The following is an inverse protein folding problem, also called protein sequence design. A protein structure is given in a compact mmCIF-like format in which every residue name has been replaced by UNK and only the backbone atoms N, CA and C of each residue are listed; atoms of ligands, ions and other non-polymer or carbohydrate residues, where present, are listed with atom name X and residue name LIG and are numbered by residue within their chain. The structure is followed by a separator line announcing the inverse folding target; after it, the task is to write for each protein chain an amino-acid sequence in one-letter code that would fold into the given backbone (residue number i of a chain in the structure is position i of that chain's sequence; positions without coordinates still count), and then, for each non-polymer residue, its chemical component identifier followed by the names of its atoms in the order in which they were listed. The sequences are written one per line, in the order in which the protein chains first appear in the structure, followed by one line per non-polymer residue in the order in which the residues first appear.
data_IF_144426563404
#
_entry.id   IF_144426563404
#
_cell.length_a   1.000
_cell.length_b   1.000
_cell.length_c   1.000
_cell.angle_alpha   90.00
_cell.angle_beta   90.00
_cell.angle_gamma   90.00
#
_symmetry.space_group_name_H-M   'P 1'
#
loop_
_entity.id
_entity.type
_entity.pdbx_description
1 polymer ?
#
# COMPACT_ATOMS: atom_id res chain seq x y z
N UNK A 1 3.16 56.50 38.08
CA UNK A 1 2.94 56.05 37.80
C UNK A 1 2.75 54.87 37.17
N UNK A 2 2.92 54.44 36.51
CA UNK A 2 2.30 53.47 35.95
C UNK A 2 2.71 52.79 35.54
N UNK A 3 2.56 52.01 35.18
CA UNK A 3 2.93 51.00 35.17
C UNK A 3 2.62 49.93 33.78
N UNK A 4 2.43 49.42 33.74
CA UNK A 4 1.99 49.05 32.53
C UNK A 4 2.60 47.53 32.44
N UNK A 5 2.03 46.85 32.06
CA UNK A 5 2.62 46.14 32.11
C UNK A 5 2.28 45.07 31.34
N UNK A 6 2.48 44.40 30.95
CA UNK A 6 2.33 43.56 30.01
C UNK A 6 2.62 42.16 29.91
N UNK A 7 2.38 41.91 29.45
CA UNK A 7 1.60 41.01 29.31
C UNK A 7 2.22 40.19 28.17
N UNK A 8 2.40 39.35 28.01
CA UNK A 8 2.26 39.05 26.94
C UNK A 8 2.32 37.77 26.68
N UNK A 9 1.73 37.62 26.14
CA UNK A 9 1.88 36.25 25.69
C UNK A 9 1.69 35.49 24.84
N UNK A 10 2.36 34.82 24.50
CA UNK A 10 3.03 34.22 24.18
C UNK A 10 2.57 33.02 23.23
N UNK A 11 1.90 32.74 23.52
CA UNK A 11 1.01 31.52 23.05
C UNK A 11 1.64 30.95 22.34
N UNK A 12 2.01 30.39 22.06
CA UNK A 12 2.54 29.65 21.20
C UNK A 12 2.08 28.67 20.60
N UNK A 13 2.24 28.38 19.99
CA UNK A 13 1.55 28.02 18.97
C UNK A 13 1.74 26.64 18.79
N UNK A 14 1.64 26.33 18.88
CA UNK A 14 2.56 24.70 18.91
C UNK A 14 1.59 23.94 18.19
N UNK A 15 1.97 22.87 18.42
CA UNK A 15 1.29 22.15 17.67
C UNK A 15 1.17 21.75 16.76
N UNK A 16 1.56 21.91 16.32
CA UNK A 16 1.16 21.54 15.03
C UNK A 16 1.57 20.22 14.29
N UNK A 17 2.62 20.29 14.31
CA UNK A 17 2.91 19.28 13.65
C UNK A 17 2.77 18.03 13.49
N UNK A 18 2.32 17.92 14.88
CA UNK A 18 1.62 16.47 15.15
C UNK A 18 1.54 15.53 13.67
N UNK A 19 0.60 16.38 13.33
CA UNK A 19 -0.27 15.49 12.59
C UNK A 19 0.52 14.76 11.53
N UNK A 20 0.95 15.23 11.24
CA UNK A 20 1.61 14.49 10.27
C UNK A 20 1.94 12.93 10.68
N UNK A 21 2.55 13.15 11.98
CA UNK A 21 2.86 11.42 12.33
C UNK A 21 1.81 10.57 12.46
N UNK A 22 1.15 10.89 12.74
CA UNK A 22 -0.14 10.29 13.18
C UNK A 22 0.23 9.47 11.54
N UNK A 23 -0.57 9.74 10.69
CA UNK A 23 -0.42 9.09 9.51
C UNK A 23 -0.28 8.38 9.14
N UNK A 24 1.55 8.64 8.92
CA UNK A 24 1.65 7.45 8.91
C UNK A 24 2.08 6.00 8.63
N UNK A 25 1.41 5.97 10.36
CA UNK A 25 1.41 4.46 10.35
C UNK A 25 -0.09 3.81 9.84
N UNK A 26 -0.56 4.40 9.11
CA UNK A 26 -1.38 3.73 7.83
C UNK A 26 -0.81 3.79 6.23
N UNK A 27 -0.08 2.85 5.99
CA UNK A 27 0.40 2.49 4.55
C UNK A 27 -0.01 1.56 4.25
N UNK A 28 -0.27 2.04 2.69
CA UNK A 28 -1.07 1.01 1.84
C UNK A 28 -0.45 -0.64 1.85
N UNK A 29 -1.25 -1.67 1.91
CA UNK A 29 -0.60 -3.06 1.65
C UNK A 29 -1.02 -4.04 1.28
N UNK A 30 -0.34 -4.76 0.43
CA UNK A 30 -1.75 -6.28 -0.20
C UNK A 30 -1.44 -7.24 0.53
N UNK A 31 -2.04 -8.17 0.22
CA UNK A 31 -1.82 -9.25 0.57
C UNK A 31 -2.48 -10.49 -0.50
N UNK A 32 -1.68 -11.61 -0.34
CA UNK A 32 -1.98 -12.94 -1.53
C UNK A 32 -3.20 -13.56 -0.97
N UNK A 33 -4.31 -13.28 -1.82
CA UNK A 33 -5.84 -14.58 -1.30
C UNK A 33 -5.68 -15.94 -2.32
N UNK A 34 -4.91 -15.12 -3.68
CA UNK A 34 -4.80 -17.13 -3.97
C UNK A 34 -3.73 -16.95 -4.97
N UNK A 35 -3.54 -17.96 -5.46
CA UNK A 35 -2.50 -18.29 -6.77
C UNK A 35 -2.85 -18.52 -8.29
N UNK A 36 -4.20 -19.27 -8.06
CA UNK A 36 -4.95 -20.13 -9.65
C UNK A 36 -6.67 -20.24 -9.53
N UNK A 37 -6.70 -18.59 -9.85
CA UNK A 37 -5.43 -17.30 -10.51
C UNK A 37 -5.49 -16.75 -9.40
N UNK A 38 -4.34 -15.95 -9.59
CA UNK A 38 -3.41 -14.74 -8.76
C UNK A 38 -4.98 -14.11 -8.35
N UNK A 39 -5.03 -13.76 -6.98
CA UNK A 39 -5.71 -12.53 -6.27
C UNK A 39 -5.14 -12.11 -5.23
N UNK A 40 -5.38 -10.66 -5.42
CA UNK A 40 -4.68 -9.89 -4.48
C UNK A 40 -5.74 -9.08 -3.84
N UNK A 41 -5.43 -8.85 -2.33
CA UNK A 41 -6.00 -7.86 -1.96
C UNK A 41 -5.30 -6.62 -1.82
N UNK A 42 -5.79 -5.35 -1.29
CA UNK A 42 -5.12 -4.42 -0.86
C UNK A 42 -5.83 -3.32 0.03
N UNK A 43 -5.29 -3.12 1.31
CA UNK A 43 -6.10 -2.48 2.27
C UNK A 43 -5.26 -0.74 2.49
N UNK A 44 -5.79 -0.16 3.36
CA UNK A 44 -5.35 1.31 3.70
C UNK A 44 -4.72 2.13 2.60
N UNK A 45 -5.50 1.60 1.16
CA UNK A 45 -5.01 2.79 0.26
C UNK A 45 -5.97 3.91 0.01
N UNK A 46 -5.90 5.29 -0.08
CA UNK A 46 -6.88 6.12 0.19
C UNK A 46 -8.40 5.71 -0.70
N UNK A 47 -9.51 6.44 -0.38
CA UNK A 47 -10.88 6.22 -0.10
C UNK A 47 -10.99 5.92 -2.27
N UNK A 48 -11.50 5.23 -2.80
CA UNK A 48 -11.91 5.54 -3.97
C UNK A 48 -10.31 5.96 -5.34
N UNK A 49 -9.21 5.13 -4.61
CA UNK A 49 -8.07 5.58 -5.49
C UNK A 49 -8.13 4.68 -6.38
N UNK A 50 -7.55 4.92 -7.44
CA UNK A 50 -7.20 3.93 -8.69
C UNK A 50 -5.55 3.18 -8.41
N UNK A 51 -5.93 2.08 -8.49
CA UNK A 51 -4.64 1.41 -8.14
C UNK A 51 -4.39 0.51 -9.61
N UNK A 52 -2.95 0.99 -9.58
CA UNK A 52 -2.75 -0.44 -11.12
C UNK A 52 -1.46 -1.00 -10.33
N UNK A 53 -2.11 -2.26 -10.79
CA UNK A 53 -1.28 -3.45 -9.86
C UNK A 53 -0.36 -4.47 -11.36
N UNK A 54 0.51 -4.36 -10.95
CA UNK A 54 1.94 -5.15 -11.68
C UNK A 54 2.33 -6.09 -11.28
N UNK A 55 2.55 -7.53 -12.15
CA UNK A 55 2.40 -8.93 -11.27
C UNK A 55 4.27 -9.12 -12.06
N UNK A 56 5.40 -9.09 -11.32
CA UNK A 56 6.51 -9.40 -12.16
C UNK A 56 6.69 -11.02 -11.57
N UNK A 57 7.53 -11.86 -12.84
CA UNK A 57 7.28 -13.28 -12.58
C UNK A 57 8.27 -13.55 -13.42
N UNK A 58 9.08 -14.58 -13.74
CA UNK A 58 10.14 -14.49 -14.47
C UNK A 58 9.32 -15.36 -16.03
N UNK A 59 8.28 -15.43 -15.92
CA UNK A 59 7.39 -15.60 -17.12
C UNK A 59 7.09 -14.49 -18.07
N UNK A 60 7.66 -13.11 -17.17
CA UNK A 60 6.87 -12.07 -17.72
C UNK A 60 5.95 -10.99 -16.79
N UNK A 61 5.50 -10.05 -17.04
CA UNK A 61 4.66 -9.05 -16.37
C UNK A 61 2.90 -9.01 -16.61
N UNK A 62 2.33 -8.75 -15.86
CA UNK A 62 1.12 -8.39 -15.79
C UNK A 62 0.54 -7.25 -15.26
N UNK A 63 -0.22 -6.35 -15.72
CA UNK A 63 -0.66 -5.18 -15.60
C UNK A 63 -2.13 -5.55 -15.21
N UNK A 64 -2.90 -4.75 -14.19
CA UNK A 64 -4.33 -4.91 -13.84
C UNK A 64 -4.20 -3.52 -13.78
N UNK A 65 -5.69 -3.22 -13.57
CA UNK A 65 -6.23 -1.70 -13.08
C UNK A 65 -7.51 -2.26 -11.82
N UNK A 66 -7.38 -1.98 -11.07
CA UNK A 66 -8.90 -1.48 -9.94
C UNK A 66 -8.75 -0.33 -9.62
N UNK A 67 -9.69 -0.47 -8.33
CA UNK A 67 -10.18 1.12 -7.84
C UNK A 67 -10.58 0.70 -6.32
N UNK A 68 -9.73 1.09 -5.36
CA UNK A 68 -10.27 1.01 -4.12
C UNK A 68 -12.03 1.69 -3.83
N UNK A 69 -12.43 0.81 -2.76
CA UNK A 69 -13.72 0.95 -2.12
C UNK A 69 -13.46 1.91 -1.56
N UNK A 70 -14.93 2.78 -0.88
CA UNK A 70 -14.74 4.08 0.06
C UNK A 70 -13.87 3.78 1.60
N UNK A 71 -13.64 2.77 1.96
CA UNK A 71 -12.45 2.41 2.60
C UNK A 71 -11.18 2.08 2.38
N UNK A 72 -10.61 2.18 0.59
CA UNK A 72 -9.50 2.22 0.99
C UNK A 72 -8.72 0.27 0.77
N UNK A 73 -10.11 -0.15 0.51
CA UNK A 73 -10.13 -1.46 0.08
C UNK A 73 -10.29 -2.11 -1.26
N UNK A 74 -9.51 -3.28 -1.58
CA UNK A 74 -9.90 -3.73 -2.70
C UNK A 74 -9.34 -5.35 -3.08
N UNK A 75 -9.79 -5.96 -3.82
CA UNK A 75 -9.64 -7.55 -3.97
C UNK A 75 -9.36 -7.49 -5.84
N UNK A 76 -8.48 -7.75 -6.52
CA UNK A 76 -8.19 -7.91 -7.53
C UNK A 76 -8.05 -9.30 -7.92
N UNK A 77 -8.72 -9.86 -8.53
CA UNK A 77 -8.63 -11.26 -9.97
C UNK A 77 -7.36 -10.65 -10.52
N UNK A 78 -6.56 -11.36 -11.09
CA UNK A 78 -6.09 -11.57 -12.35
C UNK A 78 -6.62 -13.12 -13.29
N UNK A 79 -7.60 -12.57 -14.10
CA UNK A 79 -8.20 -14.30 -15.05
C UNK A 79 -7.16 -14.46 -15.51
N UNK A 80 -6.64 -15.57 -15.26
CA UNK A 80 -6.00 -16.33 -16.68
C UNK A 80 -4.81 -16.59 -15.84
N UNK A 81 -4.28 -15.66 -14.34
CA UNK A 81 -2.88 -15.68 -14.23
C UNK A 81 -2.45 -16.83 -13.04
N UNK A 82 -1.85 -17.45 -12.98
CA UNK A 82 -1.50 -18.19 -12.23
C UNK A 82 0.02 -18.30 -11.82
N UNK A 83 0.50 -18.34 -10.45
CA UNK A 83 1.61 -17.74 -10.23
C UNK A 83 1.88 -19.10 -9.77
N UNK A 84 3.51 -19.68 -9.92
CA UNK A 84 4.05 -20.66 -9.36
C UNK A 84 5.15 -19.86 -7.75
N UNK A 85 4.53 -20.45 -7.00
CA UNK A 85 4.80 -20.45 -5.55
C UNK A 85 6.46 -20.69 -5.48
N UNK A 86 6.84 -21.59 -6.31
CA UNK A 86 8.43 -22.73 -6.08
C UNK A 86 9.06 -21.63 -7.28
N UNK A 87 8.54 -20.74 -7.90
CA UNK A 87 9.32 -19.66 -8.48
C UNK A 87 10.13 -18.05 -8.21
N UNK A 88 9.01 -17.97 -7.43
CA UNK A 88 9.16 -16.87 -6.64
C UNK A 88 8.03 -15.85 -7.45
N UNK A 89 7.57 -14.87 -7.07
CA UNK A 89 7.10 -13.19 -7.86
C UNK A 89 7.03 -11.94 -6.89
N UNK A 90 6.61 -11.33 -7.61
CA UNK A 90 6.35 -9.92 -6.41
C UNK A 90 5.15 -9.12 -7.21
N UNK A 91 4.68 -8.29 -6.59
CA UNK A 91 3.27 -7.54 -6.79
C UNK A 91 3.37 -6.24 -6.52
N UNK A 92 3.63 -5.22 -7.72
CA UNK A 92 4.02 -4.10 -7.37
C UNK A 92 2.33 -3.19 -7.50
N UNK A 93 2.01 -2.42 -6.30
CA UNK A 93 0.94 -1.57 -6.55
C UNK A 93 0.62 0.02 -6.42
N UNK A 94 0.51 0.70 -7.28
CA UNK A 94 0.68 2.02 -7.19
C UNK A 94 -0.71 3.04 -7.26
N UNK A 95 -1.06 3.99 -6.46
CA UNK A 95 -2.40 4.26 -6.93
C UNK A 95 -2.54 5.58 -7.33
N UNK A 96 -3.74 6.46 -7.72
CA UNK A 96 -3.08 7.42 -8.36
C UNK A 96 -3.14 8.56 -7.36
N UNK A 97 -3.39 8.21 -6.09
CA UNK A 97 -3.38 9.46 -5.21
C UNK A 97 -2.18 9.44 -4.38
N UNK A 98 -0.97 8.46 -4.66
CA UNK A 98 0.40 8.63 -3.60
C UNK A 98 0.82 7.09 -3.24
N UNK A 99 -0.44 6.00 -3.14
CA UNK A 99 -0.51 4.90 -2.13
C UNK A 99 0.82 3.98 -2.96
N UNK A 100 1.39 3.67 -2.37
CA UNK A 100 2.18 2.53 -2.95
C UNK A 100 2.68 0.90 -1.75
N UNK A 101 2.79 -0.03 -2.14
CA UNK A 101 2.95 -1.00 -1.80
C UNK A 101 3.14 -2.57 -2.32
N UNK A 102 3.65 -3.63 -1.96
CA UNK A 102 4.51 -4.35 -2.84
C UNK A 102 4.32 -5.79 -1.77
N UNK A 103 4.12 -6.62 -2.77
CA UNK A 103 4.13 -7.87 -2.12
C UNK A 103 4.95 -9.10 -2.58
N UNK A 104 6.16 -9.61 -2.04
CA UNK A 104 6.79 -10.40 -2.13
C UNK A 104 6.75 -11.83 -2.09
N UNK A 105 7.15 -12.70 -2.66
CA UNK A 105 7.06 -14.14 -2.38
C UNK A 105 8.17 -14.69 -3.21
N UNK A 106 8.85 -14.64 -2.39
CA UNK A 106 10.40 -15.77 -2.60
C UNK A 106 10.15 -17.23 -2.75
N UNK A 107 10.73 -17.95 -3.61
CA UNK A 107 10.79 -19.29 -4.10
C UNK A 107 10.88 -20.25 -3.01
N UNK A 108 10.03 -20.88 -2.85
CA UNK A 108 9.72 -22.02 -1.56
C UNK A 108 11.43 -22.84 -1.53
N UNK A 109 11.76 -22.90 -0.48
CA UNK A 109 13.03 -23.59 -0.60
C UNK A 109 12.78 -25.45 -0.44
N UNK A 110 11.90 -25.97 -0.36
CA UNK A 110 11.18 -27.11 -0.92
C UNK A 110 11.17 -27.92 -2.14
N UNK A 111 11.15 -26.76 -2.88
CA UNK A 111 11.01 -26.73 -4.39
C UNK A 111 12.33 -26.16 -4.93
N UNK A 112 13.56 -26.12 -4.18
CA UNK A 112 14.62 -26.46 -4.85
C UNK A 112 15.27 -27.02 -5.85
N UNK A 113 15.68 -27.48 -6.80
CA UNK A 113 15.99 -28.44 -7.76
C UNK A 113 17.37 -29.47 -7.23
N UNK A 114 16.61 -30.36 -7.10
CA UNK A 114 18.01 -31.27 -6.76
C UNK A 114 18.91 -31.65 -7.49
#
# INVERSE_FOLDING_TARGET
MLVSVFALLALAALGLARDATGTAAQHARLALKGTAPLTVSGTHFRARERVTLVLHQPAGGTRRRTKAGRHGAFRKVFPGVTVDRCRGFWVSAKGSAGSRATLVRRALPECAPR
#
